data_IF_368015719392
#
_entry.id   IF_368015719392
#
_cell.length_a   1.000
_cell.length_b   1.000
_cell.length_c   1.000
_cell.angle_alpha   90.00
_cell.angle_beta   90.00
_cell.angle_gamma   90.00
#
_symmetry.space_group_name_H-M   'P 1'
#
loop_
_entity.id
_entity.type
_entity.pdbx_description
1 polymer ?
#
# COMPACT_ATOMS: atom_id res chain seq x y z
N UNK A 1 1.24 15.18 -10.20
CA UNK A 1 1.96 15.10 -8.78
C UNK A 1 1.93 13.42 -8.11
N UNK A 2 3.00 13.40 -7.76
CA UNK A 2 3.56 12.30 -7.39
C UNK A 2 3.44 11.89 -6.15
N UNK A 3 2.89 10.61 -5.64
CA UNK A 3 2.57 10.41 -4.10
C UNK A 3 3.42 9.37 -3.71
N UNK A 4 4.06 9.30 -2.75
CA UNK A 4 4.64 8.27 -2.32
C UNK A 4 3.98 7.49 -1.23
N UNK A 5 3.15 6.41 -0.86
CA UNK A 5 2.95 5.19 -0.26
C UNK A 5 4.68 4.86 0.50
N UNK A 6 4.64 4.86 1.58
CA UNK A 6 5.48 4.23 2.63
C UNK A 6 4.17 3.09 3.61
N UNK A 7 5.01 1.95 2.80
CA UNK A 7 4.47 0.60 3.84
C UNK A 7 5.33 -0.02 4.64
N UNK A 8 4.96 -0.11 5.64
CA UNK A 8 5.91 -0.61 7.46
C UNK A 8 5.10 -2.46 7.65
N UNK A 9 5.93 -3.19 7.40
CA UNK A 9 5.99 -4.14 7.67
C UNK A 9 6.35 -4.94 9.03
N UNK A 10 5.86 -5.10 10.14
CA UNK A 10 5.82 -5.24 11.37
C UNK A 10 5.41 -7.17 11.61
N UNK A 11 5.94 -7.96 12.80
CA UNK A 11 6.00 -9.13 13.09
C UNK A 11 4.80 -8.84 13.48
N UNK A 12 3.11 -8.52 13.48
CA UNK A 12 2.15 -8.25 14.48
C UNK A 12 1.18 -7.97 13.09
N UNK A 13 -0.41 -8.73 13.52
CA UNK A 13 -0.56 -8.71 12.36
C UNK A 13 -1.28 -7.35 12.13
N UNK A 14 -1.14 -5.79 12.52
CA UNK A 14 -1.31 -4.72 12.13
C UNK A 14 -0.59 -3.75 11.63
N UNK A 15 -1.12 -3.55 10.38
CA UNK A 15 -0.10 -2.60 9.08
C UNK A 15 -0.55 -1.39 9.42
N UNK A 16 0.34 -0.29 9.77
CA UNK A 16 -0.18 1.11 9.19
C UNK A 16 0.26 1.61 7.88
N UNK A 17 -0.54 2.31 7.99
CA UNK A 17 -0.42 3.18 6.14
C UNK A 17 0.05 4.86 6.21
N UNK A 18 0.70 4.82 5.65
CA UNK A 18 1.02 6.13 5.35
C UNK A 18 1.07 6.98 3.98
N UNK A 19 1.02 7.99 3.94
CA UNK A 19 0.70 9.01 2.12
C UNK A 19 1.31 10.43 2.67
N UNK A 20 2.41 10.54 2.10
CA UNK A 20 3.72 11.68 2.12
C UNK A 20 2.97 12.54 0.48
N UNK A 21 3.07 13.57 0.05
CA UNK A 21 2.72 14.68 -0.64
C UNK A 21 4.34 15.25 -0.66
N UNK A 22 4.42 15.33 0.36
CA UNK A 22 6.33 16.38 0.60
C UNK A 22 7.65 14.57 0.76
N UNK A 23 8.55 15.36 0.06
CA UNK A 23 9.57 14.37 0.15
C UNK A 23 11.14 15.07 -0.55
N UNK A 24 11.87 14.81 0.09
CA UNK A 24 13.24 15.49 -0.17
C UNK A 24 14.05 14.36 -0.81
N UNK A 25 15.26 14.77 -1.05
CA UNK A 25 16.30 13.64 -1.54
C UNK A 25 16.24 12.86 -3.23
N UNK A 26 16.89 11.86 -3.36
CA UNK A 26 16.40 10.60 -4.38
C UNK A 26 16.03 9.81 -3.90
N UNK A 27 15.75 8.98 -5.02
CA UNK A 27 15.00 7.67 -4.86
C UNK A 27 16.01 6.80 -4.98
N UNK A 28 16.29 5.65 -4.11
CA UNK A 28 17.21 4.63 -4.36
C UNK A 28 16.62 2.98 -3.75
N UNK A 29 16.66 2.01 -4.57
CA UNK A 29 16.76 0.74 -3.93
C UNK A 29 17.45 0.40 -2.82
N UNK A 30 16.62 -0.58 -2.30
CA UNK A 30 17.75 -1.41 -0.92
C UNK A 30 17.71 -2.51 -1.45
N UNK A 31 18.40 -3.24 -0.41
CA UNK A 31 18.51 -5.14 -0.15
C UNK A 31 17.21 -5.60 0.15
N UNK A 32 15.93 -4.81 0.21
CA UNK A 32 14.72 -5.05 0.39
C UNK A 32 14.39 -5.38 -0.92
N UNK A 33 14.49 -4.81 -0.98
CA UNK A 33 13.69 -4.77 -3.20
C UNK A 33 13.74 -3.29 -3.45
N UNK A 34 13.63 -3.49 -4.78
CA UNK A 34 13.95 -1.99 -5.71
C UNK A 34 12.46 -1.62 -5.38
N UNK A 35 12.44 -0.18 -5.80
CA UNK A 35 11.64 1.03 -5.61
C UNK A 35 12.08 1.90 -7.34
N UNK A 36 10.91 2.17 -7.86
CA UNK A 36 10.23 2.68 -8.88
C UNK A 36 9.11 4.18 -8.66
N UNK A 37 9.03 5.06 -9.59
CA UNK A 37 7.96 5.33 -10.01
C UNK A 37 6.96 4.78 -10.95
N UNK A 38 5.42 5.19 -10.52
CA UNK A 38 4.60 4.72 -11.38
C UNK A 38 3.39 6.39 -11.27
N UNK A 39 2.77 5.85 -12.66
CA UNK A 39 1.86 6.66 -12.66
C UNK A 39 0.27 6.37 -11.36
N UNK A 40 -0.16 6.81 -11.36
CA UNK A 40 -1.76 6.67 -10.50
C UNK A 40 -2.44 5.84 -11.00
N UNK A 41 -2.64 6.02 -12.42
CA UNK A 41 -3.66 5.03 -13.01
C UNK A 41 -2.75 3.65 -13.48
N UNK A 42 -1.56 3.60 -13.99
CA UNK A 42 -1.32 2.20 -14.18
C UNK A 42 -0.93 1.41 -12.53
N UNK A 43 -0.47 2.32 -11.41
CA UNK A 43 -0.64 1.27 -10.59
C UNK A 43 -1.37 0.03 -9.54
N UNK A 44 -2.92 0.16 -10.50
CA UNK A 44 -3.59 -1.40 -10.51
C UNK A 44 -3.64 -1.79 -11.43
N UNK A 45 -2.78 -1.55 -12.43
CA UNK A 45 -2.40 -2.93 -13.47
C UNK A 45 -1.19 -3.53 -13.59
N UNK A 46 -0.54 -3.35 -12.01
CA UNK A 46 0.70 -3.83 -11.88
C UNK A 46 0.01 -5.31 -11.23
N UNK A 47 1.41 -6.60 -10.83
CA UNK A 47 0.67 -7.29 -10.48
C UNK A 47 0.86 -7.31 -8.74
N UNK A 48 -0.02 -6.71 -8.40
CA UNK A 48 0.09 -6.61 -6.70
C UNK A 48 -0.51 -7.33 -6.30
N UNK A 49 0.83 -7.13 -4.56
CA UNK A 49 0.17 -8.25 -3.72
C UNK A 49 -0.94 -8.09 -2.99
N UNK A 50 -1.49 -9.38 -2.42
CA UNK A 50 -2.79 -9.70 -1.91
C UNK A 50 -3.13 -8.69 -1.14
N UNK A 51 -4.18 -7.74 -1.02
CA UNK A 51 -4.73 -7.03 -0.06
C UNK A 51 -4.29 -5.37 -0.25
N UNK A 52 -3.40 -4.85 -1.16
CA UNK A 52 -2.82 -3.68 -2.19
C UNK A 52 -4.22 -2.62 -2.45
N UNK A 53 -5.48 -3.65 -2.90
CA UNK A 53 -6.34 -2.85 -3.53
C UNK A 53 -7.03 -1.99 -2.25
N UNK A 54 -6.97 -2.69 -1.44
CA UNK A 54 -7.82 -2.02 -0.09
C UNK A 54 -7.19 -0.80 0.78
N UNK A 55 -5.48 -0.95 0.36
CA UNK A 55 -4.62 -0.07 1.06
C UNK A 55 -4.45 1.13 -0.05
N UNK A 56 -4.48 0.70 -1.38
CA UNK A 56 -5.25 1.97 -2.11
C UNK A 56 -6.22 2.53 -1.68
N UNK A 57 -7.72 1.96 -1.40
CA UNK A 57 -8.64 3.12 -0.78
C UNK A 57 -8.84 3.40 0.44
N UNK A 58 -8.00 2.97 1.26
CA UNK A 58 -7.23 3.77 2.58
C UNK A 58 -6.72 5.07 2.02
N UNK A 59 -5.24 5.02 1.17
CA UNK A 59 -4.56 6.23 0.71
C UNK A 59 -5.62 7.30 0.04
N UNK A 60 -6.73 6.59 -0.61
CA UNK A 60 -7.01 7.39 -1.84
C UNK A 60 -8.59 7.90 -1.62
N UNK A 61 -9.08 7.30 -0.51
CA UNK A 61 -10.94 7.23 -0.47
C UNK A 61 -10.30 7.85 0.96
N UNK A 62 -11.75 7.78 1.89
CA UNK A 62 -11.95 8.08 2.84
C UNK A 62 -12.11 6.91 4.22
N UNK A 63 -11.47 5.81 3.68
CA UNK A 63 -11.75 4.61 4.87
C UNK A 63 -10.15 5.00 5.45
N UNK A 64 -10.56 4.23 7.00
CA UNK A 64 -9.33 4.71 7.80
C UNK A 64 -8.66 3.18 7.96
N UNK A 65 -9.68 2.27 8.31
CA UNK A 65 -8.90 1.08 8.56
C UNK A 65 -9.61 -0.29 7.55
N UNK A 66 -8.74 -1.45 7.01
CA UNK A 66 -9.05 -2.30 6.96
C UNK A 66 -9.04 -4.09 7.70
N UNK A 67 -9.83 -4.70 8.17
CA UNK A 67 -9.49 -5.84 8.57
C UNK A 67 -9.47 -6.93 7.64
N UNK A 68 -8.25 -7.64 7.69
CA UNK A 68 -8.07 -8.81 6.89
C UNK A 68 -8.70 -10.01 7.25
N UNK A 69 -9.47 -10.49 7.06
CA UNK A 69 -9.67 -11.74 7.15
C UNK A 69 -9.58 -12.89 6.39
N UNK A 70 -8.49 -13.95 6.81
CA UNK A 70 -8.40 -15.16 6.42
C UNK A 70 -9.95 -16.42 6.12
N UNK A 71 -10.27 -16.25 4.86
CA UNK A 71 -11.70 -16.95 4.64
C UNK A 71 -11.55 -18.46 4.11
N UNK A 72 -9.82 -18.84 4.45
CA UNK A 72 -9.52 -20.29 3.53
C UNK A 72 -8.95 -19.87 2.21
N UNK A 73 -9.51 -20.65 1.11
CA UNK A 73 -9.03 -20.29 0.06
C UNK A 73 -8.64 -18.69 -0.80
N UNK A 74 -9.52 -17.60 0.28
CA UNK A 74 -9.51 -16.37 -0.19
C UNK A 74 -9.32 -15.20 1.06
N UNK A 75 -8.77 -14.09 0.70
CA UNK A 75 -8.88 -13.11 1.86
C UNK A 75 -9.39 -11.98 1.61
N UNK A 76 -9.81 -11.78 2.53
CA UNK A 76 -11.33 -10.79 2.27
C UNK A 76 -10.85 -9.59 3.57
N UNK A 77 -10.63 -8.20 2.61
CA UNK A 77 -10.32 -7.11 3.58
C UNK A 77 -12.06 -6.58 3.56
N UNK A 78 -12.47 -6.11 5.18
CA UNK A 78 -13.84 -5.40 5.10
C UNK A 78 -12.85 -3.76 5.54
N UNK A 79 -13.37 -2.23 4.78
CA UNK A 79 -12.86 -1.52 5.08
C UNK A 79 -14.09 -0.52 5.62
N UNK A 80 -13.47 0.02 6.61
CA UNK A 80 -14.40 1.24 7.45
C UNK A 80 -13.57 2.50 7.58
#
# INVERSE_FOLDING_TARGET
QLRRVTFFVSSSSFHIVYKASEYEGVLHSSDEGDVYWIDKEDFLNQPLAIGMEYVWDIVHKQHQECIMSNMGEHKRGDLF
#
